data_IF_982864793435
#
_entry.id   IF_982864793435
#
_cell.length_a   1.000
_cell.length_b   1.000
_cell.length_c   1.000
_cell.angle_alpha   90.00
_cell.angle_beta   90.00
_cell.angle_gamma   90.00
#
_symmetry.space_group_name_H-M   'P 1'
#
loop_
_entity.id
_entity.type
_entity.pdbx_description
1 polymer ?
#
# COMPACT_ATOMS: atom_id res chain seq x y z
N UNK A 1 -10.84 14.16 -29.42
CA UNK A 1 -9.90 14.23 -28.63
C UNK A 1 -9.50 12.89 -28.85
N UNK A 2 -8.08 12.71 -28.77
CA UNK A 2 -7.51 11.47 -29.03
C UNK A 2 -7.27 10.43 -27.71
N UNK A 3 -7.51 9.17 -28.12
CA UNK A 3 -8.08 7.99 -27.39
C UNK A 3 -6.47 8.02 -27.01
N UNK A 4 -6.22 8.15 -25.79
CA UNK A 4 -5.05 7.93 -25.11
C UNK A 4 -4.87 5.96 -24.96
N UNK A 5 -3.55 5.54 -25.86
CA UNK A 5 -3.46 4.06 -25.30
C UNK A 5 -3.28 3.71 -24.03
N UNK A 6 -3.67 2.74 -23.97
CA UNK A 6 -4.07 2.39 -22.31
C UNK A 6 -2.00 1.99 -21.80
N UNK A 7 -2.41 2.77 -20.37
CA UNK A 7 -0.60 2.97 -19.93
C UNK A 7 -0.26 1.13 -19.99
N UNK A 8 0.90 0.78 -20.23
CA UNK A 8 1.54 -0.30 -20.19
C UNK A 8 1.25 -1.68 -19.14
N UNK A 9 0.57 -2.88 -19.44
CA UNK A 9 0.07 -3.87 -18.75
C UNK A 9 -1.00 -3.47 -17.97
N UNK A 10 -2.05 -2.67 -18.95
CA UNK A 10 -3.48 -2.41 -18.40
C UNK A 10 -4.12 -3.81 -18.66
N UNK A 11 -5.07 -4.21 -17.72
CA UNK A 11 -5.77 -5.28 -18.01
C UNK A 11 -7.34 -4.97 -17.95
N UNK A 12 -8.01 -4.98 -18.92
CA UNK A 12 -8.90 -4.44 -19.04
C UNK A 12 -10.00 -4.80 -17.35
N UNK A 13 -10.85 -3.97 -16.91
CA UNK A 13 -12.02 -4.56 -15.76
C UNK A 13 -13.09 -5.14 -16.68
N UNK A 14 -13.33 -6.30 -15.58
CA UNK A 14 -14.57 -7.15 -16.52
C UNK A 14 -15.95 -6.32 -16.35
N UNK A 15 -15.89 -5.66 -15.35
CA UNK A 15 -16.93 -4.69 -14.43
C UNK A 15 -17.32 -3.64 -14.95
N UNK A 16 -15.80 -3.21 -15.74
CA UNK A 16 -16.36 -1.61 -16.40
C UNK A 16 -15.58 -1.59 -17.91
N UNK A 17 -15.78 -1.57 -18.93
CA UNK A 17 -15.53 -1.62 -19.78
C UNK A 17 -15.16 -0.10 -20.55
N UNK A 18 -14.52 0.42 -21.51
CA UNK A 18 -13.77 1.48 -21.53
C UNK A 18 -14.40 2.52 -22.11
N UNK A 19 -15.92 2.22 -22.78
CA UNK A 19 -16.91 2.71 -23.17
C UNK A 19 -17.73 3.24 -21.60
N UNK A 20 -18.13 2.46 -20.52
CA UNK A 20 -18.44 3.04 -19.42
C UNK A 20 -17.46 4.07 -18.61
N UNK A 21 -16.23 3.96 -18.93
CA UNK A 21 -15.50 5.22 -18.76
C UNK A 21 -15.29 6.24 -19.54
N UNK A 22 -15.89 6.08 -20.98
CA UNK A 22 -15.75 7.28 -21.81
C UNK A 22 -16.81 8.13 -21.31
N UNK A 23 -17.83 7.34 -21.33
CA UNK A 23 -19.36 7.98 -20.88
C UNK A 23 -19.13 9.08 -20.18
N UNK A 24 -18.41 9.19 -18.38
CA UNK A 24 -18.60 9.87 -17.29
C UNK A 24 -16.87 10.96 -17.76
N UNK A 25 -15.80 10.61 -18.68
CA UNK A 25 -14.68 11.84 -18.85
C UNK A 25 -15.12 12.95 -18.93
N UNK A 26 -16.91 13.32 -19.69
CA UNK A 26 -16.48 14.58 -20.18
C UNK A 26 -16.93 15.61 -18.72
N UNK A 27 -16.11 15.13 -17.79
CA UNK A 27 -16.33 16.27 -16.59
C UNK A 27 -15.52 17.37 -16.32
N UNK A 28 -16.02 17.98 -16.27
CA UNK A 28 -15.29 19.62 -16.40
C UNK A 28 -14.64 19.89 -15.57
N UNK A 29 -13.52 20.61 -15.81
CA UNK A 29 -12.25 20.76 -15.20
C UNK A 29 -12.86 22.00 -13.81
N UNK A 30 -12.59 21.35 -12.76
CA UNK A 30 -12.73 22.11 -11.46
C UNK A 30 -12.22 23.43 -11.01
N UNK A 31 -12.36 24.81 -11.03
CA UNK A 31 -11.83 25.73 -10.72
C UNK A 31 -11.36 25.63 -9.17
N UNK A 32 -10.62 26.88 -8.88
CA UNK A 32 -9.72 26.76 -8.15
C UNK A 32 -10.66 27.53 -6.95
N UNK A 33 -11.72 28.59 -7.02
CA UNK A 33 -12.78 28.55 -5.78
C UNK A 33 -13.91 27.56 -6.20
N UNK A 34 -14.48 26.60 -7.03
CA UNK A 34 -15.16 25.33 -6.74
C UNK A 34 -14.11 24.54 -5.68
N UNK A 35 -13.29 24.22 -5.82
CA UNK A 35 -12.29 23.42 -5.14
C UNK A 35 -12.02 24.04 -3.06
N UNK A 36 -11.87 25.28 -3.02
CA UNK A 36 -12.09 26.13 -2.09
C UNK A 36 -13.11 26.22 -1.09
N UNK A 37 -14.43 25.78 -2.07
CA UNK A 37 -15.77 25.80 -1.39
C UNK A 37 -16.34 24.17 -0.89
N UNK A 38 -15.12 23.12 -1.60
CA UNK A 38 -15.32 21.64 -1.05
C UNK A 38 -15.28 21.80 0.45
N UNK A 39 -16.38 20.87 0.97
CA UNK A 39 -16.23 20.41 2.04
C UNK A 39 -15.51 18.81 2.64
N UNK A 40 -14.00 18.92 2.76
CA UNK A 40 -13.34 18.08 3.55
C UNK A 40 -13.64 17.60 5.28
N UNK A 41 -13.95 15.99 4.71
CA UNK A 41 -13.89 15.36 6.23
C UNK A 41 -15.60 15.20 6.71
N UNK A 42 -15.44 15.01 8.39
CA UNK A 42 -17.03 14.51 8.76
C UNK A 42 -17.80 16.00 9.22
N UNK A 43 -17.76 17.06 8.84
CA UNK A 43 -18.32 18.43 9.41
C UNK A 43 -19.79 17.95 9.64
N UNK A 44 -19.80 17.49 8.04
CA UNK A 44 -21.75 17.72 7.98
C UNK A 44 -22.20 16.16 7.24
N UNK A 45 -21.31 15.49 7.73
CA UNK A 45 -22.00 14.10 7.41
C UNK A 45 -22.87 13.52 9.28
N UNK A 46 -23.91 12.93 8.17
CA UNK A 46 -24.67 12.18 9.65
C UNK A 46 -23.94 11.28 10.36
N UNK A 47 -24.40 11.31 11.60
CA UNK A 47 -23.13 10.92 12.41
C UNK A 47 -22.75 8.90 12.54
N UNK A 48 -23.18 8.92 11.87
CA UNK A 48 -23.14 7.29 11.45
C UNK A 48 -21.94 7.06 10.30
N UNK A 49 -22.13 7.93 9.17
CA UNK A 49 -21.03 7.75 8.18
C UNK A 49 -20.05 9.01 8.84
N UNK A 50 -20.11 9.74 9.69
CA UNK A 50 -18.67 10.76 10.22
C UNK A 50 -18.08 9.78 10.98
N UNK A 51 -18.69 8.12 11.75
CA UNK A 51 -17.70 7.38 12.90
C UNK A 51 -17.07 6.63 11.96
N UNK A 52 -17.21 6.44 10.13
CA UNK A 52 -16.57 5.68 9.38
C UNK A 52 -15.17 6.19 8.74
N UNK A 53 -15.06 7.71 9.47
CA UNK A 53 -13.65 8.42 9.26
C UNK A 53 -12.63 8.39 10.32
N UNK A 54 -13.65 8.20 11.25
CA UNK A 54 -12.52 7.82 12.63
C UNK A 54 -11.63 6.44 12.40
N UNK A 55 -12.05 5.05 11.30
CA UNK A 55 -11.46 4.04 11.49
C UNK A 55 -10.86 4.49 10.02
N UNK A 56 -9.85 4.96 10.32
CA UNK A 56 -9.19 5.35 8.64
C UNK A 56 -7.94 4.18 8.40
N UNK A 57 -8.86 3.52 7.62
CA UNK A 57 -8.29 2.23 7.66
C UNK A 57 -6.70 1.93 6.59
N UNK A 58 -5.67 2.18 7.74
CA UNK A 58 -3.95 1.57 8.06
C UNK A 58 -4.90 -0.25 7.56
N UNK A 59 -3.57 -0.89 6.99
CA UNK A 59 -3.29 -2.13 7.48
C UNK A 59 -3.21 -2.46 8.78
N UNK A 60 -4.25 -3.53 9.20
CA UNK A 60 -4.49 -3.83 10.59
C UNK A 60 -2.92 -3.95 11.32
N UNK A 61 -2.69 -3.22 12.79
CA UNK A 61 -1.45 -3.31 13.47
C UNK A 61 -1.34 -4.69 13.12
N UNK A 62 0.19 -4.81 13.13
CA UNK A 62 0.74 -6.26 13.18
C UNK A 62 0.92 -6.26 15.01
N UNK A 63 0.28 -7.79 14.92
CA UNK A 63 -0.10 -8.13 16.60
C UNK A 63 1.43 -7.67 17.41
N UNK A 64 2.61 -8.06 15.90
CA UNK A 64 4.52 -7.92 16.81
C UNK A 64 4.68 -7.44 15.82
N UNK A 65 5.21 -5.82 16.47
CA UNK A 65 6.12 -4.99 15.88
C UNK A 65 7.62 -5.60 15.46
N UNK A 66 7.84 -5.21 14.05
CA UNK A 66 9.51 -5.28 13.93
C UNK A 66 10.31 -4.85 14.60
N UNK A 67 10.97 -4.48 14.98
CA UNK A 67 12.01 -3.36 16.06
C UNK A 67 12.91 -3.29 14.63
N UNK A 68 13.05 -2.07 13.55
CA UNK A 68 13.90 -1.72 12.90
C UNK A 68 15.54 -1.09 13.75
N UNK A 69 16.33 -2.44 13.47
CA UNK A 69 18.08 -1.92 13.76
C UNK A 69 18.65 -1.45 12.43
N UNK A 70 19.36 -0.96 12.92
CA UNK A 70 21.24 -1.12 12.29
C UNK A 70 21.98 -2.53 12.16
N UNK A 71 22.34 -2.75 11.60
CA UNK A 71 23.02 -4.18 11.96
C UNK A 71 24.09 -4.33 10.82
N UNK A 72 25.47 -4.71 10.95
CA UNK A 72 26.30 -4.84 10.13
C UNK A 72 26.54 -6.36 9.72
N UNK A 73 26.49 -7.32 8.52
CA UNK A 73 26.36 -8.17 8.18
C UNK A 73 27.30 -8.72 6.87
N UNK A 74 28.23 -9.48 7.14
CA UNK A 74 29.42 -9.77 6.28
C UNK A 74 28.57 -9.96 4.81
N UNK A 75 29.30 -9.18 3.41
CA UNK A 75 28.82 -9.35 1.94
C UNK A 75 28.33 -10.65 1.62
N UNK A 76 28.96 -11.87 1.91
CA UNK A 76 28.37 -13.03 1.09
C UNK A 76 27.72 -13.48 1.76
N UNK A 77 26.59 -13.20 2.85
CA UNK A 77 25.79 -13.63 4.30
C UNK A 77 24.59 -12.39 3.14
N UNK A 78 24.58 -11.58 2.83
CA UNK A 78 23.36 -10.77 2.36
C UNK A 78 23.14 -11.18 0.99
N UNK A 79 24.26 -11.48 0.17
CA UNK A 79 24.39 -11.71 -1.14
C UNK A 79 23.39 -13.06 -1.69
N UNK A 80 23.98 -13.86 -0.63
CA UNK A 80 23.02 -15.51 -0.63
C UNK A 80 21.66 -15.02 -0.30
N UNK A 81 21.16 -14.17 0.87
CA UNK A 81 19.70 -14.13 0.79
C UNK A 81 19.06 -13.16 -0.18
N UNK A 82 19.68 -12.26 -0.65
CA UNK A 82 18.85 -11.29 -1.62
C UNK A 82 19.14 -12.46 -2.55
N UNK A 83 19.81 -13.05 -3.26
CA UNK A 83 19.70 -14.66 -4.64
C UNK A 83 18.71 -15.31 -4.24
N UNK A 84 18.27 -15.49 -3.20
CA UNK A 84 16.62 -16.07 -3.24
C UNK A 84 15.58 -15.15 -3.35
N UNK A 85 15.91 -14.00 -3.91
CA UNK A 85 14.72 -13.50 -4.94
C UNK A 85 13.75 -12.69 -3.52
N UNK A 86 12.44 -12.13 -4.17
CA UNK A 86 11.63 -11.61 -3.27
C UNK A 86 11.33 -11.90 -1.37
N UNK A 87 11.21 -11.75 -0.67
CA UNK A 87 11.25 -11.88 0.89
C UNK A 87 12.00 -12.73 0.96
N UNK A 88 13.15 -12.02 0.93
CA UNK A 88 14.94 -12.54 1.51
C UNK A 88 14.87 -11.67 2.54
N UNK A 89 14.62 -10.93 3.30
CA UNK A 89 14.50 -10.30 4.74
C UNK A 89 14.02 -11.30 5.38
N UNK A 90 12.72 -11.62 5.38
CA UNK A 90 12.07 -12.63 6.18
C UNK A 90 12.51 -14.06 6.13
N UNK A 91 13.22 -14.47 4.80
CA UNK A 91 14.16 -15.52 5.37
C UNK A 91 15.07 -15.53 6.09
N UNK A 92 16.38 -13.90 6.47
CA UNK A 92 17.07 -13.42 7.51
C UNK A 92 16.58 -13.59 8.40
N UNK A 93 15.35 -13.05 8.78
CA UNK A 93 15.02 -12.68 9.97
C UNK A 93 14.36 -14.35 10.50
N UNK A 94 13.56 -15.26 10.17
CA UNK A 94 13.67 -16.83 10.46
C UNK A 94 14.97 -17.18 11.05
N UNK A 95 16.09 -17.43 9.85
CA UNK A 95 17.22 -17.59 10.41
C UNK A 95 18.28 -17.50 11.87
N UNK A 96 17.68 -15.83 11.94
CA UNK A 96 17.86 -14.96 13.09
C UNK A 96 16.82 -15.97 14.24
N UNK A 97 15.76 -15.71 14.26
CA UNK A 97 15.03 -16.12 14.99
C UNK A 97 15.51 -17.80 15.33
N UNK A 98 15.84 -18.34 14.81
CA UNK A 98 16.25 -20.14 15.21
C UNK A 98 17.56 -19.65 15.82
N UNK A 99 18.66 -19.00 15.42
CA UNK A 99 19.82 -18.96 15.95
C UNK A 99 19.55 -18.60 17.37
N UNK A 100 18.70 -17.65 17.97
CA UNK A 100 18.02 -16.64 19.03
C UNK A 100 17.77 -18.14 20.27
N UNK A 101 16.37 -18.67 19.66
CA UNK A 101 16.21 -19.76 20.12
C UNK A 101 17.21 -21.08 20.80
N UNK A 102 17.86 -21.13 19.82
CA UNK A 102 19.05 -22.16 20.17
C UNK A 102 19.98 -21.33 21.30
N UNK A 103 20.24 -20.07 21.23
CA UNK A 103 20.97 -19.27 22.39
C UNK A 103 20.18 -19.45 23.81
N UNK A 104 19.11 -19.49 23.64
CA UNK A 104 18.04 -19.50 24.90
C UNK A 104 18.03 -20.83 25.41
N UNK A 105 18.27 -21.79 24.65
CA UNK A 105 18.02 -23.59 25.13
C UNK A 105 19.31 -24.07 25.54
N UNK A 106 21.01 -23.29 25.68
CA UNK A 106 21.96 -23.12 26.26
C UNK A 106 22.11 -23.01 27.41
#
# INVERSE_FOLDING_TARGET
MTHSDHAPGYIPNPNFTQEDWDEVCDTPIMTAEELSQMKLGPADLPPELAAAFKSRGGRPKAAIKRVPISLRVEPEVLEAFKAAGPGWQTRMNEALAEAARRLKAA
#
